data_IF_055083986773
#
_entry.id   IF_055083986773
#
_cell.length_a   1.000
_cell.length_b   1.000
_cell.length_c   1.000
_cell.angle_alpha   90.00
_cell.angle_beta   90.00
_cell.angle_gamma   90.00
#
_symmetry.space_group_name_H-M   'P 1'
#
loop_
_entity.id
_entity.type
_entity.pdbx_description
1 polymer ?
#
# COMPACT_ATOMS: atom_id res chain seq x y z
N UNK A 1 20.36 1.38 0.03
CA UNK A 1 19.54 1.48 -0.31
C UNK A 1 19.51 2.09 -2.29
N UNK A 2 20.21 1.18 -3.09
CA UNK A 2 19.96 1.37 -4.33
C UNK A 2 19.75 0.53 -5.58
N UNK A 3 18.45 1.30 -5.95
CA UNK A 3 18.19 0.94 -7.12
C UNK A 3 17.30 2.03 -7.55
N UNK A 4 17.66 2.05 -9.42
CA UNK A 4 17.56 3.35 -9.78
C UNK A 4 16.85 2.70 -11.08
N UNK A 5 15.77 2.96 -11.66
CA UNK A 5 14.76 3.27 -12.85
C UNK A 5 16.20 3.41 -13.70
N UNK A 6 15.69 2.57 -15.40
CA UNK A 6 16.39 2.70 -16.20
C UNK A 6 16.20 4.71 -16.55
N UNK A 7 17.60 5.38 -17.66
CA UNK A 7 17.30 5.98 -18.15
C UNK A 7 16.02 6.84 -18.71
N UNK A 8 15.12 6.03 -19.44
CA UNK A 8 13.95 6.24 -20.27
C UNK A 8 12.63 6.04 -19.28
N UNK A 9 12.99 5.68 -17.86
CA UNK A 9 11.63 5.34 -17.16
C UNK A 9 11.59 5.79 -16.29
N UNK A 10 10.30 6.14 -16.00
CA UNK A 10 9.64 7.35 -15.05
C UNK A 10 9.26 6.40 -13.53
N UNK A 11 9.60 6.75 -12.07
CA UNK A 11 9.33 6.13 -10.91
C UNK A 11 7.62 6.88 -10.78
N UNK A 12 7.16 6.45 -10.34
CA UNK A 12 5.61 7.24 -10.01
C UNK A 12 5.68 6.96 -8.63
N UNK A 13 5.82 5.95 -7.73
CA UNK A 13 5.58 5.64 -6.44
C UNK A 13 6.53 4.83 -5.89
N UNK A 14 7.49 4.94 -5.20
CA UNK A 14 7.96 4.02 -4.38
C UNK A 14 7.90 3.75 -2.85
N UNK A 15 7.40 2.70 -2.13
CA UNK A 15 6.82 2.53 -0.95
C UNK A 15 6.93 1.13 -0.84
N UNK A 16 6.42 0.98 0.87
CA UNK A 16 7.39 -0.27 2.12
C UNK A 16 5.82 -0.99 1.17
N UNK A 17 6.59 -2.12 0.72
CA UNK A 17 5.55 -3.25 0.42
C UNK A 17 5.16 -4.25 1.37
N UNK A 18 4.66 -4.64 2.15
CA UNK A 18 4.55 -5.98 2.53
C UNK A 18 2.98 -6.46 2.60
N UNK A 19 2.81 -7.98 2.67
CA UNK A 19 1.78 -8.35 2.88
C UNK A 19 0.67 -7.79 4.10
N UNK A 20 -0.33 -7.47 3.61
CA UNK A 20 -1.52 -6.94 4.79
C UNK A 20 -1.54 -7.69 5.56
N UNK A 21 -2.01 -7.40 7.06
CA UNK A 21 -2.36 -8.03 8.21
C UNK A 21 -3.81 -7.67 8.36
N UNK A 22 -4.49 -8.96 9.16
CA UNK A 22 -5.59 -8.80 9.35
C UNK A 22 -5.99 -7.80 10.73
N UNK A 23 -6.83 -6.66 10.44
CA UNK A 23 -7.16 -5.90 11.17
C UNK A 23 -8.53 -6.43 12.58
N UNK A 24 -9.43 -7.29 12.23
CA UNK A 24 -10.43 -7.71 12.54
C UNK A 24 -10.27 -8.82 13.54
N UNK A 25 -10.86 -8.31 15.26
CA UNK A 25 -10.27 -9.31 15.91
C UNK A 25 -10.21 -11.26 16.10
N UNK A 26 -10.73 -11.72 14.52
CA UNK A 26 -10.90 -12.61 14.16
C UNK A 26 -9.96 -12.93 13.72
N UNK A 27 -9.30 -12.28 12.46
CA UNK A 27 -8.34 -12.19 11.81
C UNK A 27 -6.80 -11.58 12.26
N UNK A 28 -6.64 -10.87 13.27
CA UNK A 28 -5.94 -10.05 13.82
C UNK A 28 -4.71 -10.56 13.83
N UNK A 29 -3.38 -10.15 12.71
CA UNK A 29 -2.45 -10.53 12.41
C UNK A 29 -2.34 -11.47 11.16
N UNK A 30 -3.44 -12.27 10.73
CA UNK A 30 -3.12 -13.04 10.36
C UNK A 30 -3.21 -12.87 8.50
N UNK A 31 -2.68 -13.57 7.80
CA UNK A 31 -2.44 -13.85 6.67
C UNK A 31 -2.61 -14.96 5.84
N UNK A 32 -3.76 -14.98 4.92
CA UNK A 32 -4.10 -16.70 4.62
C UNK A 32 -3.48 -16.15 3.08
N UNK A 33 -2.82 -17.18 2.26
CA UNK A 33 -3.07 -17.72 1.11
C UNK A 33 -3.58 -18.60 0.34
N UNK A 34 -4.86 -18.06 -0.45
CA UNK A 34 -5.74 -18.56 -1.27
C UNK A 34 -5.79 -19.36 -2.49
N UNK A 35 -6.07 -20.32 -3.16
CA UNK A 35 -6.99 -20.50 -4.47
C UNK A 35 -8.13 -19.51 -4.40
N UNK A 36 -9.07 -20.23 -5.78
CA UNK A 36 -10.39 -19.70 -5.62
C UNK A 36 -11.36 -20.35 -5.47
N UNK A 37 -10.91 -21.77 -4.26
CA UNK A 37 -11.57 -22.32 -4.16
C UNK A 37 -11.84 -22.44 -2.88
N UNK A 38 -10.61 -21.34 -2.11
CA UNK A 38 -10.37 -20.68 -0.86
C UNK A 38 -9.86 -22.07 0.35
N UNK A 39 -9.20 -22.76 -0.55
CA UNK A 39 -8.45 -23.48 0.18
C UNK A 39 -6.77 -23.23 0.20
N UNK A 40 -6.08 -23.34 1.62
CA UNK A 40 -4.60 -23.03 1.81
C UNK A 40 -3.47 -23.47 0.71
N UNK A 41 -2.82 -22.52 0.32
CA UNK A 41 -2.36 -22.83 -0.63
C UNK A 41 -0.56 -22.20 -0.43
N UNK A 42 -0.71 -22.40 0.91
CA UNK A 42 0.96 -22.03 1.60
C UNK A 42 1.90 -22.91 1.55
N UNK A 43 1.40 -24.58 1.26
CA UNK A 43 2.88 -25.31 0.99
C UNK A 43 2.90 -25.68 -0.48
N UNK A 44 1.80 -24.92 -1.04
CA UNK A 44 2.50 -25.13 -2.75
C UNK A 44 2.71 -23.99 -3.29
N UNK A 45 3.30 -23.10 -2.72
CA UNK A 45 4.14 -22.11 -2.82
C UNK A 45 5.72 -22.39 -3.06
N UNK A 46 5.85 -22.53 -4.81
CA UNK A 46 7.39 -23.35 -4.76
C UNK A 46 8.45 -21.82 -4.25
N UNK A 47 9.82 -22.70 -3.64
CA UNK A 47 10.81 -21.84 -3.17
C UNK A 47 10.49 -20.87 -1.84
N UNK A 48 9.23 -20.92 -1.21
CA UNK A 48 8.76 -20.13 -0.03
C UNK A 48 9.12 -20.87 1.43
N UNK A 49 10.17 -20.40 2.42
CA UNK A 49 10.49 -21.57 3.49
C UNK A 49 9.43 -21.90 4.22
N UNK A 50 9.20 -22.62 5.17
CA UNK A 50 8.28 -22.72 5.94
C UNK A 50 7.63 -21.53 6.50
N UNK A 51 5.85 -21.38 7.27
CA UNK A 51 5.98 -20.00 7.46
C UNK A 51 5.07 -20.23 8.93
N UNK A 52 4.47 -19.70 9.15
CA UNK A 52 3.00 -19.75 10.33
C UNK A 52 1.91 -20.22 9.64
N UNK A 53 1.74 -20.93 10.14
CA UNK A 53 0.62 -21.29 10.04
C UNK A 53 -0.91 -20.99 10.81
N UNK A 54 -1.54 -20.00 10.19
CA UNK A 54 -3.04 -19.49 10.45
C UNK A 54 -4.03 -20.16 10.33
N UNK A 55 -4.23 -20.60 11.86
CA UNK A 55 -5.77 -21.14 11.94
C UNK A 55 -6.92 -20.03 12.27
N UNK A 56 -7.99 -19.78 11.71
CA UNK A 56 -9.23 -18.66 12.35
C UNK A 56 -9.27 -19.18 13.97
N UNK A 57 -9.28 -17.72 14.29
CA UNK A 57 -9.20 -17.64 15.93
C UNK A 57 -10.34 -18.60 16.43
N UNK A 58 -10.52 -19.67 17.44
CA UNK A 58 -11.51 -20.17 17.45
C UNK A 58 -13.16 -19.33 17.83
N UNK A 59 -14.08 -19.53 18.46
CA UNK A 59 -15.31 -19.08 19.02
C UNK A 59 -14.78 -18.44 20.78
N UNK A 60 -13.59 -19.78 21.00
CA UNK A 60 -13.18 -19.73 22.46
C UNK A 60 -12.26 -19.08 22.95
N UNK A 61 -11.01 -18.82 21.58
CA UNK A 61 -9.68 -17.88 21.85
C UNK A 61 -10.77 -16.19 22.16
N UNK A 62 -11.25 -15.82 20.99
CA UNK A 62 -12.11 -14.67 21.47
C UNK A 62 -12.59 -14.16 22.47
N UNK A 63 -13.11 -15.01 23.19
CA UNK A 63 -13.27 -14.93 24.75
C UNK A 63 -12.86 -14.58 25.65
N UNK A 64 -11.26 -15.27 25.51
CA UNK A 64 -10.38 -15.60 26.61
C UNK A 64 -9.27 -13.79 26.40
N UNK A 65 -9.30 -13.22 25.05
CA UNK A 65 -8.77 -12.10 25.28
C UNK A 65 -9.10 -10.84 25.73
N UNK A 66 -10.29 -11.06 25.72
CA UNK A 66 -11.40 -9.73 26.02
C UNK A 66 -11.08 -9.78 27.65
N UNK A 67 -11.20 -11.04 28.11
CA UNK A 67 -10.70 -11.04 29.64
C UNK A 67 -9.11 -10.82 30.25
N UNK A 68 -8.39 -11.00 29.30
CA UNK A 68 -7.21 -11.27 29.19
C UNK A 68 -6.67 -9.54 29.43
N UNK A 69 -7.12 -8.38 28.31
CA UNK A 69 -7.11 -7.21 28.46
C UNK A 69 -7.38 -6.18 29.58
N UNK A 70 -8.30 -6.49 30.51
CA UNK A 70 -8.98 -5.96 31.55
C UNK A 70 -8.07 -6.06 32.92
N UNK A 71 -6.57 -6.91 32.96
CA UNK A 71 -6.04 -6.92 33.51
C UNK A 71 -4.24 -5.96 33.66
N UNK A 72 -4.72 -5.41 32.46
CA UNK A 72 -2.92 -4.81 32.41
C UNK A 72 -2.88 -3.38 32.37
N UNK A 73 -3.72 -2.89 32.37
CA UNK A 73 -3.82 -1.07 32.47
C UNK A 73 -4.74 -0.41 33.09
N UNK A 74 -4.37 0.27 34.02
CA UNK A 74 -5.50 1.12 35.38
C UNK A 74 -5.89 1.98 34.60
N UNK A 75 -7.55 2.06 33.95
CA UNK A 75 -8.30 2.75 34.03
C UNK A 75 -9.69 2.47 34.33
N UNK A 76 -10.20 3.03 35.08
CA UNK A 76 -11.31 2.79 35.92
C UNK A 76 -12.70 3.15 34.98
N UNK A 77 -13.22 2.15 33.96
CA UNK A 77 -14.51 2.12 33.95
C UNK A 77 -15.67 2.29 34.76
N UNK A 78 -16.35 3.77 34.62
CA UNK A 78 -17.25 4.14 35.81
C UNK A 78 -18.15 4.00 34.56
N UNK A 79 -18.50 2.66 35.15
CA UNK A 79 -20.19 2.34 34.86
C UNK A 79 -21.67 2.78 34.83
N UNK A 80 -22.02 4.17 34.34
CA UNK A 80 -23.39 4.39 34.63
C UNK A 80 -23.90 3.45 33.96
N UNK A 81 -25.09 2.48 35.03
CA UNK A 81 -26.02 1.45 34.18
C UNK A 81 -27.42 2.48 34.60
N UNK A 82 -28.22 3.29 33.44
CA UNK A 82 -29.56 3.69 33.70
C UNK A 82 -30.31 3.16 32.30
N UNK A 83 -31.06 2.30 32.58
CA UNK A 83 -31.76 1.50 31.62
C UNK A 83 -33.55 2.37 31.43
N UNK A 84 -33.48 3.42 30.38
CA UNK A 84 -35.03 3.38 30.19
C UNK A 84 -35.38 3.86 28.74
N UNK A 85 -35.74 2.70 28.38
CA UNK A 85 -36.75 2.30 27.35
C UNK A 85 -37.13 2.94 25.78
N UNK A 86 -36.51 2.63 24.86
CA UNK A 86 -37.08 3.17 23.56
C UNK A 86 -36.27 3.51 22.25
N UNK A 87 -36.16 2.44 21.67
CA UNK A 87 -36.30 2.57 19.81
C UNK A 87 -34.90 3.43 19.60
N UNK A 88 -33.95 2.12 19.10
CA UNK A 88 -33.09 1.79 17.81
C UNK A 88 -31.82 0.43 18.26
N UNK A 89 -32.40 -0.29 17.40
CA UNK A 89 -31.73 -1.75 17.41
C UNK A 89 -29.88 -1.39 16.41
N UNK A 90 -29.50 -0.50 17.53
CA UNK A 90 -27.82 -0.83 17.35
C UNK A 90 -27.35 -1.71 17.54
N UNK A 91 -26.61 -1.95 16.42
CA UNK A 91 -25.57 -3.20 16.49
C UNK A 91 -24.50 -3.73 17.62
N UNK A 92 -24.00 -4.03 18.30
CA UNK A 92 -23.20 -4.38 19.15
C UNK A 92 -21.57 -4.38 19.04
N UNK A 93 -21.57 -4.09 17.56
CA UNK A 93 -20.43 -3.49 16.92
C UNK A 93 -19.90 -2.22 17.26
N UNK A 94 -18.95 -2.45 18.58
CA UNK A 94 -18.29 -0.73 18.40
C UNK A 94 -16.94 -0.66 17.10
N UNK A 95 -17.44 0.48 16.36
CA UNK A 95 -16.93 0.65 15.66
C UNK A 95 -15.63 1.79 15.88
N UNK A 96 -14.22 1.18 16.39
CA UNK A 96 -13.05 1.81 17.19
C UNK A 96 -13.17 3.48 15.35
N UNK A 97 -13.61 4.30 15.50
CA UNK A 97 -13.76 5.36 15.16
C UNK A 97 -11.90 5.63 14.11
N UNK A 98 -12.04 5.38 13.06
CA UNK A 98 -10.33 5.38 12.33
C UNK A 98 -10.51 4.28 11.13
N UNK A 99 -11.19 3.47 11.13
CA UNK A 99 -10.38 2.47 10.01
C UNK A 99 -12.04 1.79 9.05
N UNK A 100 -13.21 2.30 9.28
CA UNK A 100 -14.13 2.33 8.49
C UNK A 100 -14.85 1.06 8.86
N UNK A 101 -16.05 0.46 8.43
CA UNK A 101 -16.55 -0.70 8.24
C UNK A 101 -15.75 -1.34 7.09
N UNK A 102 -15.96 -2.64 7.81
CA UNK A 102 -15.55 -3.91 6.68
C UNK A 102 -16.25 -4.00 5.23
N UNK A 103 -15.84 -4.06 4.54
CA UNK A 103 -16.49 -3.37 2.76
C UNK A 103 -16.21 -5.30 2.44
N UNK A 104 -15.85 -6.19 2.37
CA UNK A 104 -16.16 -7.36 2.08
C UNK A 104 -15.61 -8.40 3.57
N UNK A 105 -16.85 -8.41 4.26
CA UNK A 105 -16.40 -9.40 5.57
C UNK A 105 -16.11 -10.98 5.24
N UNK A 106 -16.07 -11.20 4.08
CA UNK A 106 -15.82 -12.90 3.55
C UNK A 106 -14.55 -12.83 3.43
N UNK A 107 -13.57 -11.47 2.98
CA UNK A 107 -11.98 -11.17 2.85
C UNK A 107 -11.26 -10.48 4.14
N UNK A 108 -12.50 -9.84 5.23
CA UNK A 108 -11.74 -8.74 6.11
C UNK A 108 -11.95 -9.68 7.54
N UNK A 109 -12.89 -10.43 7.63
CA UNK A 109 -13.77 -10.59 8.93
C UNK A 109 -13.29 -11.91 9.60
N UNK A 110 -14.34 -13.13 8.41
CA UNK A 110 -13.90 -14.31 8.13
C UNK A 110 -12.84 -15.14 7.95
N UNK A 111 -12.59 -14.56 7.01
CA UNK A 111 -11.16 -14.92 6.69
C UNK A 111 -10.17 -13.45 5.87
N UNK A 112 -8.63 -13.73 5.61
CA UNK A 112 -8.15 -12.77 5.62
C UNK A 112 -6.90 -12.99 4.56
N UNK A 113 -7.46 -12.91 3.30
CA UNK A 113 -6.33 -13.54 1.83
C UNK A 113 -5.65 -12.36 1.51
N UNK A 114 -4.43 -12.69 1.77
CA UNK A 114 -3.57 -11.71 1.43
C UNK A 114 -2.64 -11.92 -0.09
N UNK A 115 -3.10 -13.19 -0.60
CA UNK A 115 -2.71 -13.85 -2.00
C UNK A 115 -4.03 -14.61 -2.52
N UNK A 116 -4.28 -14.27 -3.31
CA UNK A 116 -4.70 -15.28 -4.11
C UNK A 116 -4.86 -15.58 -5.31
N UNK A 117 -4.79 -17.08 -5.68
CA UNK A 117 -4.22 -16.97 -7.15
C UNK A 117 -4.26 -19.15 -7.48
N UNK A 118 -5.28 -18.76 -8.68
CA UNK A 118 -5.34 -20.66 -9.04
C UNK A 118 -3.80 -20.78 -9.56
N UNK A 119 -3.26 -22.25 -9.52
CA UNK A 119 -1.70 -23.07 -9.81
C UNK A 119 -1.39 -22.03 -11.42
N UNK A 120 -0.44 -21.52 -11.37
CA UNK A 120 0.65 -21.10 -12.62
C UNK A 120 -0.05 -19.72 -13.06
N UNK A 121 -0.60 -18.98 -11.88
CA UNK A 121 -1.05 -17.93 -11.93
C UNK A 121 0.29 -16.67 -11.54
N UNK A 122 0.40 -15.45 -11.90
CA UNK A 122 1.53 -14.34 -11.55
C UNK A 122 1.79 -14.50 -9.89
N UNK A 123 0.63 -13.88 -8.87
CA UNK A 123 0.52 -14.06 -7.54
C UNK A 123 1.12 -14.98 -6.87
N UNK A 124 1.42 -16.04 -7.49
CA UNK A 124 1.87 -17.73 -6.86
C UNK A 124 3.68 -17.37 -7.52
N UNK A 125 4.11 -16.42 -8.05
CA UNK A 125 5.67 -15.66 -8.20
C UNK A 125 6.10 -14.72 -7.18
N UNK A 126 4.88 -14.97 -6.93
CA UNK A 126 5.54 -13.44 -5.46
C UNK A 126 6.82 -14.05 -4.67
N UNK A 127 7.20 -12.93 -4.23
CA UNK A 127 8.08 -13.31 -3.45
C UNK A 127 8.08 -13.74 -2.20
N UNK A 128 8.56 -14.57 -1.35
CA UNK A 128 8.19 -15.01 0.01
C UNK A 128 8.81 -13.75 0.99
N UNK A 129 9.53 -12.68 0.92
CA UNK A 129 10.03 -11.74 1.34
C UNK A 129 9.04 -10.54 1.60
N UNK A 130 7.51 -10.21 1.14
CA UNK A 130 6.69 -10.02 1.02
C UNK A 130 5.69 -10.10 2.30
N UNK A 131 6.19 -11.36 2.76
CA UNK A 131 5.51 -11.94 4.38
C UNK A 131 6.40 -11.30 5.22
N UNK A 132 6.09 -10.80 6.59
CA UNK A 132 6.86 -10.23 7.14
C UNK A 132 7.00 -11.22 7.88
N UNK A 133 6.58 -12.38 8.67
CA UNK A 133 6.71 -13.59 9.35
C UNK A 133 7.91 -14.61 8.85
N UNK A 134 8.34 -14.56 7.82
CA UNK A 134 9.19 -15.02 7.26
C UNK A 134 10.96 -14.64 6.69
N UNK A 135 10.42 -13.21 7.04
CA UNK A 135 12.22 -12.23 6.78
C UNK A 135 13.18 -11.87 7.77
N UNK A 136 14.24 -12.07 7.73
CA UNK A 136 15.36 -11.58 9.03
C UNK A 136 15.15 -10.72 9.10
N UNK A 137 14.84 -10.49 11.10
CA UNK A 137 15.18 -9.11 11.38
C UNK A 137 16.03 -8.15 10.90
N UNK A 138 15.01 -6.90 10.54
CA UNK A 138 15.84 -5.68 9.80
C UNK A 138 16.01 -5.96 8.55
N UNK A 139 15.44 -6.65 7.64
CA UNK A 139 15.07 -7.06 6.47
C UNK A 139 14.08 -6.14 6.15
N UNK A 140 13.52 -5.27 5.31
CA UNK A 140 11.95 -4.67 5.07
C UNK A 140 12.17 -4.93 3.15
N UNK A 141 10.97 -4.79 2.91
CA UNK A 141 10.74 -4.69 1.51
C UNK A 141 9.80 -3.59 1.14
N UNK A 142 10.20 -3.26 0.08
CA UNK A 142 9.71 -2.32 -0.68
C UNK A 142 9.23 -1.95 -2.16
N UNK A 143 8.53 -1.70 -2.60
CA UNK A 143 7.80 -1.55 -4.02
C UNK A 143 8.44 -0.38 -4.89
N UNK A 144 8.59 -0.49 -6.29
CA UNK A 144 8.61 0.81 -6.87
C UNK A 144 7.93 0.56 -7.92
N UNK A 145 6.61 1.35 -8.24
CA UNK A 145 6.11 1.24 -9.55
C UNK A 145 5.97 2.62 -10.24
N UNK A 146 6.77 1.81 -11.28
CA UNK A 146 6.97 3.18 -12.68
C UNK A 146 6.07 3.09 -13.66
N UNK A 147 5.90 3.70 -15.04
CA UNK A 147 5.23 3.93 -16.06
C UNK A 147 6.01 2.00 -17.18
N UNK A 148 6.40 1.66 -16.69
CA UNK A 148 6.82 0.33 -17.17
C UNK A 148 6.33 -0.88 -16.12
N UNK A 149 6.36 -0.96 -15.00
CA UNK A 149 6.86 -1.98 -14.30
C UNK A 149 6.58 -2.08 -12.72
N UNK A 150 6.23 -2.83 -12.02
CA UNK A 150 6.22 -2.59 -10.58
C UNK A 150 7.63 -3.79 -10.43
N UNK A 151 8.52 -3.21 -9.58
CA UNK A 151 9.51 -4.01 -8.86
C UNK A 151 9.45 -3.89 -7.74
N UNK A 152 9.52 -5.14 -7.15
CA UNK A 152 9.67 -5.52 -5.53
C UNK A 152 11.23 -5.81 -4.94
N UNK A 153 11.59 -4.88 -4.21
CA UNK A 153 13.12 -5.32 -3.99
C UNK A 153 12.87 -5.50 -2.48
N UNK A 154 13.98 -5.66 -2.17
CA UNK A 154 14.70 -6.37 -0.76
C UNK A 154 15.55 -5.44 -0.27
N UNK A 155 15.58 -5.07 0.80
CA UNK A 155 15.93 -4.33 1.58
C UNK A 155 16.81 -4.55 3.05
N UNK A 156 18.47 -5.34 3.19
CA UNK A 156 18.53 -5.46 4.46
C UNK A 156 18.69 -4.56 4.87
N UNK A 157 19.81 -4.92 6.36
CA UNK A 157 19.93 -3.90 7.67
C UNK A 157 20.78 -3.08 7.53
N UNK A 158 21.58 -3.17 6.55
CA UNK A 158 23.09 -2.76 6.10
C UNK A 158 22.97 -1.73 4.67
N UNK A 159 23.78 -0.96 4.10
CA UNK A 159 23.77 0.48 3.26
C UNK A 159 24.01 -0.21 2.00
N UNK A 160 24.40 -1.68 2.11
CA UNK A 160 24.06 -2.13 0.59
C UNK A 160 22.97 -2.12 -0.40
N UNK A 161 23.25 -2.30 -1.68
CA UNK A 161 22.31 -2.18 -2.87
C UNK A 161 20.81 -2.86 -2.46
N UNK A 162 19.80 -2.55 -3.03
CA UNK A 162 18.45 -3.17 -3.03
C UNK A 162 18.70 -4.34 -3.84
N UNK A 163 18.03 -5.53 -2.97
CA UNK A 163 17.96 -6.69 -4.26
C UNK A 163 16.68 -6.60 -5.07
N UNK A 164 16.49 -6.66 -5.96
CA UNK A 164 15.94 -7.03 -7.03
C UNK A 164 14.60 -8.44 -6.99
N UNK A 165 13.60 -8.70 -6.50
CA UNK A 165 13.17 -9.73 -5.90
C UNK A 165 12.51 -10.17 -6.86
N UNK A 166 11.22 -9.41 -7.43
CA UNK A 166 10.50 -9.57 -8.84
C UNK A 166 10.61 -7.77 -9.51
N UNK A 167 10.40 -8.41 -10.89
CA UNK A 167 10.20 -7.85 -12.02
C UNK A 167 8.77 -7.87 -12.45
N UNK A 168 7.93 -7.00 -12.35
CA UNK A 168 6.28 -7.25 -13.20
C UNK A 168 6.01 -5.99 -14.26
N UNK A 169 5.82 -6.26 -15.18
CA UNK A 169 5.97 -5.30 -16.49
C UNK A 169 4.35 -4.97 -16.29
N UNK A 170 4.37 -3.76 -16.73
CA UNK A 170 3.27 -3.03 -16.54
C UNK A 170 1.65 -3.51 -17.13
N UNK A 171 1.71 -3.97 -18.52
CA UNK A 171 0.68 -4.93 -19.11
C UNK A 171 0.27 -6.07 -17.84
N UNK A 172 1.07 -6.79 -16.90
CA UNK A 172 0.48 -7.96 -16.85
C UNK A 172 0.04 -7.16 -15.05
N UNK A 173 -0.28 -6.06 -14.98
CA UNK A 173 -1.08 -4.99 -13.81
C UNK A 173 -2.29 -4.84 -14.09
N UNK A 174 -3.10 -5.75 -13.94
CA UNK A 174 -4.63 -5.02 -14.36
C UNK A 174 -5.64 -3.84 -13.38
N UNK A 175 -4.93 -3.57 -12.54
CA UNK A 175 -5.55 -2.49 -11.64
C UNK A 175 -5.12 -2.80 -9.94
N UNK A 176 -5.55 -1.47 -9.63
CA UNK A 176 -5.19 -1.67 -8.07
C UNK A 176 -6.83 -1.30 -7.15
N UNK A 177 -6.83 -1.43 -6.42
CA UNK A 177 -8.18 -0.84 -4.92
C UNK A 177 -7.92 -0.75 -4.50
N UNK A 178 -7.77 0.41 -3.45
CA UNK A 178 -7.10 0.91 -2.36
C UNK A 178 -8.69 0.72 -1.43
N UNK A 179 -8.05 -0.26 -0.26
CA UNK A 179 -8.88 -0.99 0.90
C UNK A 179 -9.08 -0.45 1.79
N UNK A 180 -10.08 0.38 1.96
CA UNK A 180 -10.25 1.05 3.12
C UNK A 180 -10.57 1.04 4.58
N UNK A 181 -11.47 -0.33 4.96
CA UNK A 181 -10.81 -1.34 6.15
C UNK A 181 -9.63 -1.90 5.95
N UNK A 182 -8.47 -1.49 6.74
CA UNK A 182 -6.89 -1.46 6.41
C UNK A 182 -6.50 -0.72 7.88
N UNK A 183 -5.39 -1.50 8.16
CA UNK A 183 -4.49 -0.65 9.40
C UNK A 183 -4.13 0.79 8.96
N UNK A 184 -4.65 1.92 9.51
CA UNK A 184 -4.47 3.08 8.90
C UNK A 184 -4.60 3.61 7.19
N UNK A 185 -6.10 2.67 7.09
CA UNK A 185 -6.16 2.83 5.63
C UNK A 185 -4.92 3.32 4.51
N UNK A 186 -3.82 1.97 5.03
CA UNK A 186 -2.68 1.56 3.71
C UNK A 186 -2.66 0.53 2.89
N UNK A 187 -3.40 -0.33 2.93
CA UNK A 187 -3.47 -1.59 2.11
C UNK A 187 -4.40 -0.95 0.40
N UNK A 188 -3.43 -1.77 0.00
CA UNK A 188 -4.24 -2.18 -1.83
C UNK A 188 -4.58 -3.40 -1.87
N UNK A 189 -5.55 -3.68 -2.68
CA UNK A 189 -5.45 -5.24 -3.89
C UNK A 189 -5.26 -4.29 -4.68
N UNK A 190 -3.90 -5.55 -5.48
CA UNK A 190 -3.29 -5.36 -6.34
C UNK A 190 -3.91 -6.72 -7.35
N UNK A 191 -4.30 -6.21 -8.58
CA UNK A 191 -4.91 -7.13 -9.48
C UNK A 191 -3.94 -7.50 -10.82
N UNK A 192 -3.73 -8.34 -10.81
CA UNK A 192 -3.20 -9.20 -12.00
C UNK A 192 -3.59 -9.08 -13.72
N UNK A 193 -3.25 -9.50 -14.36
CA UNK A 193 -3.55 -9.43 -15.80
C UNK A 193 -4.45 -11.24 -15.93
N UNK A 194 -3.78 -12.08 -15.35
CA UNK A 194 -4.57 -13.20 -14.90
C UNK A 194 -5.71 -13.43 -14.05
N UNK A 195 -5.88 -12.60 -13.41
CA UNK A 195 -6.87 -12.34 -12.44
C UNK A 195 -7.03 -12.83 -10.86
N UNK A 196 -5.76 -13.37 -11.06
CA UNK A 196 -4.69 -13.29 -9.72
C UNK A 196 -4.95 -12.10 -8.88
N UNK A 197 -4.66 -11.94 -7.26
CA UNK A 197 -4.32 -10.76 -7.00
C UNK A 197 -3.51 -11.25 -5.54
N UNK A 198 -2.98 -9.63 -5.13
CA UNK A 198 -2.44 -9.70 -3.86
C UNK A 198 -2.71 -8.40 -3.20
N UNK A 199 -2.97 -8.66 -1.74
CA UNK A 199 -3.08 -7.72 -1.02
C UNK A 199 -2.12 -6.92 -0.26
N UNK A 200 -1.22 -6.25 -0.02
CA UNK A 200 -0.69 -5.23 -0.30
C UNK A 200 -0.37 -3.87 0.49
N UNK A 201 0.32 -3.85 2.02
CA UNK A 201 0.00 -2.87 2.71
C UNK A 201 1.37 -2.04 2.25
N UNK A 202 0.79 -0.52 1.67
CA UNK A 202 2.04 0.57 1.28
C UNK A 202 2.70 1.24 2.29
N UNK A 203 2.45 1.07 3.32
CA UNK A 203 2.75 1.79 4.38
C UNK A 203 2.54 3.41 5.39
N UNK A 204 2.11 4.29 4.13
CA UNK A 204 1.05 5.34 4.44
C UNK A 204 -0.25 5.05 3.38
N UNK A 205 -1.69 5.62 3.57
CA UNK A 205 -2.43 5.89 2.58
C UNK A 205 -2.20 6.15 1.59
N UNK A 206 -1.53 7.75 1.29
CA UNK A 206 -1.15 8.48 0.01
C UNK A 206 -0.57 7.68 -0.88
N UNK A 207 0.60 6.74 -0.09
CA UNK A 207 1.04 5.84 -1.46
C UNK A 207 -0.07 4.86 -2.09
N UNK A 208 -1.04 4.15 -0.96
CA UNK A 208 -2.37 3.64 -1.12
C UNK A 208 -3.05 4.27 -2.36
N UNK A 209 -3.29 5.60 -2.57
CA UNK A 209 -4.11 6.37 -3.19
C UNK A 209 -3.37 6.65 -4.58
N UNK A 210 -2.01 6.93 -4.53
CA UNK A 210 -1.36 7.02 -5.70
C UNK A 210 -1.10 5.90 -6.63
N UNK A 211 -0.94 4.80 -5.81
CA UNK A 211 -0.81 3.29 -6.70
C UNK A 211 -1.90 2.70 -7.29
N UNK A 212 -3.53 3.43 -6.59
CA UNK A 212 -5.06 2.81 -7.17
C UNK A 212 -5.16 3.96 -8.53
N UNK A 213 -4.71 5.26 -8.12
CA UNK A 213 -4.90 6.32 -9.42
C UNK A 213 -4.08 6.05 -10.37
N UNK A 214 -2.77 5.80 -10.05
CA UNK A 214 -1.58 5.17 -11.36
C UNK A 214 -2.34 4.17 -12.04
N UNK A 215 -2.84 2.58 -11.31
CA UNK A 215 -3.43 2.28 -12.05
C UNK A 215 -4.50 1.81 -12.87
N UNK A 216 -5.53 2.36 -11.98
CA UNK A 216 -6.97 2.95 -12.14
C UNK A 216 -6.61 4.05 -13.69
N UNK A 217 -5.88 4.27 -14.37
CA UNK A 217 -5.71 5.47 -15.23
C UNK A 217 -6.05 7.02 -15.09
N UNK A 218 -6.56 7.41 -13.62
CA UNK A 218 -6.80 9.11 -13.49
C UNK A 218 -5.44 9.90 -12.82
N UNK A 219 -4.29 8.91 -12.92
CA UNK A 219 -3.14 9.53 -12.70
C UNK A 219 -1.98 8.81 -14.10
N UNK A 220 -1.62 9.62 -14.84
CA UNK A 220 -0.97 9.82 -16.22
C UNK A 220 0.65 10.51 -15.61
N UNK A 221 1.68 9.67 -15.85
CA UNK A 221 3.05 10.01 -16.15
C UNK A 221 3.12 11.02 -17.54
N UNK A 222 3.50 12.22 -17.42
CA UNK A 222 3.91 13.09 -18.48
C UNK A 222 5.96 13.11 -18.78
N UNK A 223 5.84 13.41 -20.53
CA UNK A 223 7.44 13.85 -20.58
C UNK A 223 7.41 15.35 -19.84
N UNK A 224 8.30 16.10 -20.62
CA UNK A 224 8.80 17.29 -20.52
C UNK A 224 7.97 18.09 -21.94
N UNK A 225 7.91 16.89 -22.99
CA UNK A 225 6.69 17.26 -24.45
C UNK A 225 5.70 17.21 -24.73
N UNK A 226 5.26 17.08 -23.09
CA UNK A 226 3.95 16.85 -22.92
C UNK A 226 3.26 18.08 -22.31
N UNK A 227 4.38 19.33 -21.70
CA UNK A 227 3.81 20.12 -21.11
C UNK A 227 3.65 21.33 -22.12
N UNK A 228 2.94 22.17 -21.73
CA UNK A 228 2.66 23.50 -22.52
C UNK A 228 3.91 24.36 -22.66
N UNK A 229 4.03 25.28 -23.34
CA UNK A 229 4.99 26.56 -23.19
C UNK A 229 5.30 27.15 -22.13
N UNK A 230 4.27 27.68 -21.24
CA UNK A 230 3.99 28.39 -20.41
C UNK A 230 4.03 27.43 -18.94
N UNK A 231 3.59 26.46 -19.09
CA UNK A 231 4.12 25.05 -17.82
C UNK A 231 5.90 25.01 -17.92
N UNK A 232 6.50 24.55 -18.65
CA UNK A 232 8.00 24.67 -19.14
C UNK A 232 8.50 25.97 -18.97
N UNK A 233 7.92 26.79 -18.94
CA UNK A 233 8.32 28.34 -18.48
C UNK A 233 8.61 28.23 -16.85
N UNK A 234 7.47 27.71 -16.60
CA UNK A 234 7.50 28.09 -14.80
C UNK A 234 8.03 26.69 -14.63
N UNK A 235 8.32 25.16 -14.72
CA UNK A 235 8.90 24.26 -14.17
C UNK A 235 10.79 24.64 -14.39
N UNK A 236 11.01 25.25 -15.42
CA UNK A 236 12.23 25.51 -15.55
C UNK A 236 12.68 26.99 -14.32
N UNK A 237 11.52 27.87 -13.86
CA UNK A 237 11.98 28.61 -12.76
C UNK A 237 11.73 27.74 -11.55
N UNK A 238 10.97 26.69 -11.48
CA UNK A 238 10.98 26.08 -10.13
C UNK A 238 12.36 24.99 -10.05
N UNK A 239 12.51 24.53 -11.13
CA UNK A 239 13.39 23.37 -10.76
C UNK A 239 15.02 24.19 -10.46
N UNK A 240 14.68 25.79 -11.47
CA UNK A 240 16.68 26.92 -10.60
C UNK A 240 16.34 27.19 -9.59
N UNK A 241 15.36 27.02 -8.75
CA UNK A 241 14.84 27.44 -7.04
C UNK A 241 14.87 26.43 -6.07
N UNK A 242 15.56 25.14 -7.02
CA UNK A 242 15.59 24.17 -5.94
C UNK A 242 16.77 23.70 -5.62
N UNK A 243 17.49 23.61 -4.09
CA UNK A 243 18.84 23.61 -3.76
C UNK A 243 19.55 22.22 -4.38
N UNK A 244 20.78 22.14 -4.61
CA UNK A 244 21.35 21.61 -5.20
C UNK A 244 21.49 19.50 -4.56
N UNK A 245 21.20 18.72 -5.61
CA UNK A 245 20.69 17.37 -5.42
C UNK A 245 19.65 17.07 -4.99
N UNK A 246 18.43 17.89 -5.32
CA UNK A 246 17.28 17.45 -6.26
C UNK A 246 17.08 16.64 -7.12
N UNK A 247 16.07 15.81 -7.22
CA UNK A 247 16.83 15.10 -8.81
C UNK A 247 15.44 15.55 -9.74
N UNK A 248 15.60 15.40 -11.35
CA UNK A 248 15.33 16.02 -12.29
C UNK A 248 13.14 15.43 -11.75
N UNK A 249 12.72 16.68 -11.93
CA UNK A 249 11.07 16.96 -11.73
C UNK A 249 10.28 16.00 -12.67
N UNK A 250 9.67 14.85 -11.84
CA UNK A 250 8.39 14.29 -12.59
C UNK A 250 7.18 14.98 -12.67
N UNK A 251 6.63 14.27 -13.62
CA UNK A 251 5.13 15.42 -13.86
C UNK A 251 3.77 14.33 -13.99
N UNK A 252 3.11 14.80 -13.69
CA UNK A 252 2.22 13.99 -13.48
C UNK A 252 0.39 14.90 -13.97
N UNK A 253 0.03 14.21 -14.75
CA UNK A 253 -1.19 14.86 -14.70
C UNK A 253 -2.43 14.44 -14.05
N UNK A 254 -3.16 15.32 -13.29
CA UNK A 254 -4.44 14.48 -12.92
C UNK A 254 -5.65 15.11 -13.47
N UNK A 255 -6.54 14.80 -12.57
CA UNK A 255 -7.88 15.30 -13.03
C UNK A 255 -8.15 16.50 -13.65
N UNK A 256 -8.65 16.93 -14.39
CA UNK A 256 -9.08 18.67 -15.05
C UNK A 256 -8.25 18.92 -15.38
N UNK A 257 -6.71 18.28 -16.09
CA UNK A 257 -6.26 19.07 -16.80
C UNK A 257 -5.12 19.47 -16.31
N UNK A 258 -4.95 19.65 -14.94
CA UNK A 258 -3.68 20.32 -13.86
C UNK A 258 -2.58 19.44 -13.51
N UNK A 259 -1.48 19.62 -13.94
CA UNK A 259 0.29 18.86 -14.03
C UNK A 259 0.75 19.49 -12.84
N UNK A 260 0.84 17.98 -12.09
CA UNK A 260 1.69 17.96 -10.22
C UNK A 260 3.04 17.61 -11.02
N UNK A 261 3.76 19.02 -10.54
CA UNK A 261 5.22 18.34 -10.57
C UNK A 261 5.88 18.65 -9.89
N UNK A 262 6.83 17.18 -9.48
CA UNK A 262 7.35 16.88 -7.93
C UNK A 262 9.05 17.01 -8.22
N UNK A 263 9.64 17.38 -7.89
CA UNK A 263 11.28 16.81 -7.08
C UNK A 263 11.41 16.51 -5.47
N UNK A 264 12.21 15.14 -5.68
CA UNK A 264 12.48 14.89 -4.61
C UNK A 264 14.12 15.28 -4.03
N UNK A 265 14.35 15.65 -2.92
CA UNK A 265 15.58 15.39 -2.52
C UNK A 265 15.57 14.05 -1.65
N UNK A 266 16.42 12.86 -2.26
CA UNK A 266 16.51 12.14 -1.65
C UNK A 266 18.13 11.79 -0.46
N UNK A 267 17.78 11.49 0.88
CA UNK A 267 18.22 11.41 1.84
C UNK A 267 19.64 10.43 1.06
N UNK A 268 20.59 10.33 1.82
CA UNK A 268 21.84 9.59 1.46
C UNK A 268 21.51 8.17 2.10
N UNK A 269 20.87 8.50 3.42
CA UNK A 269 20.91 6.91 3.92
C UNK A 269 18.95 6.69 3.54
N UNK A 270 18.17 7.53 2.80
CA UNK A 270 16.87 6.11 2.01
C UNK A 270 15.79 6.85 3.11
N UNK A 271 16.41 7.16 4.60
CA UNK A 271 14.75 6.95 5.31
C UNK A 271 13.95 8.04 5.14
N UNK A 272 15.00 9.25 4.57
CA UNK A 272 13.77 10.23 4.62
C UNK A 272 13.90 11.45 2.98
N UNK A 273 12.82 11.39 2.18
CA UNK A 273 12.81 12.44 1.02
C UNK A 273 12.42 13.39 1.70
N UNK A 274 13.13 14.76 0.66
CA UNK A 274 12.53 16.15 0.82
C UNK A 274 11.58 16.13 -0.45
N UNK A 275 10.55 16.14 -0.73
CA UNK A 275 9.61 16.36 -1.85
C UNK A 275 9.14 18.04 -1.85
N UNK A 276 9.50 18.62 -3.06
CA UNK A 276 9.35 19.73 -3.35
C UNK A 276 8.24 19.93 -4.11
N UNK A 277 7.29 20.30 -4.56
CA UNK A 277 5.67 20.13 -5.01
C UNK A 277 5.31 21.26 -6.10
N UNK A 278 4.43 21.90 -7.07
CA UNK A 278 3.92 22.79 -7.30
C UNK A 278 2.75 21.71 -8.25
N UNK A 279 1.23 22.22 -8.38
CA UNK A 279 0.43 22.03 -9.24
C UNK A 279 0.08 23.30 -9.98
N UNK A 280 0.32 22.73 -11.05
CA UNK A 280 0.14 23.81 -12.82
C UNK A 280 -1.06 23.86 -13.39
N UNK A 281 -1.88 24.53 -14.19
CA UNK A 281 -3.24 24.65 -15.01
C UNK A 281 -2.27 24.43 -15.92
N UNK A 282 -2.97 24.88 -17.46
CA UNK A 282 -2.67 24.84 -18.91
C UNK A 282 -2.06 25.86 -19.03
N UNK A 283 -2.17 26.83 -17.94
CA UNK A 283 -1.52 28.72 -18.29
C UNK A 283 -0.12 28.55 -17.45
N UNK A 284 0.36 27.33 -16.86
CA UNK A 284 1.46 27.51 -16.02
C UNK A 284 1.42 28.20 -14.83
N UNK A 285 0.31 28.43 -13.98
CA UNK A 285 0.17 29.22 -13.37
C UNK A 285 0.02 28.46 -12.14
N UNK A 286 0.20 28.41 -10.51
CA UNK A 286 0.48 27.87 -9.60
C UNK A 286 -1.35 27.45 -9.07
N UNK A 287 -1.48 26.44 -8.86
CA UNK A 287 -3.36 25.72 -8.25
C UNK A 287 -2.96 25.43 -6.82
N UNK A 288 -4.04 25.71 -5.96
CA UNK A 288 -3.92 25.23 -4.84
C UNK A 288 -4.14 23.47 -5.12
N UNK A 289 -3.88 22.68 -4.45
CA UNK A 289 -4.30 20.86 -4.65
C UNK A 289 -5.52 20.96 -4.55
N UNK A 290 -6.23 20.54 -5.49
CA UNK A 290 -7.74 20.21 -5.24
C UNK A 290 -7.98 19.41 -3.93
N UNK A 291 -9.04 19.47 -2.92
CA UNK A 291 -9.43 18.44 -2.03
C UNK A 291 -7.92 18.36 -1.01
N UNK A 292 -7.96 19.17 0.01
CA UNK A 292 -6.95 18.35 1.48
C UNK A 292 -7.86 17.98 1.96
#
# INVERSE_FOLDING_TARGET
>A
MNWYPDADETVVVRFTANFASGLHPAVAGQRYFRDPERRDIQGELAGWPPGPQFTPHSRGDRAARRTGRALGIGIPLVLNLAAEVLGALGTPFGGSDGNGSPQEPADEVEDFPVLWAAPGTLARTLPWQLDPGRRPAGYRTEAVLTDRRLVLLGVGAGLGPADVLAEIPRDRLAGAEHLVYSEARMDVRLTFADGSWARLSTGNPDNAAKVTAFLGGELRVLTEADLTDAQRARVARFTAALPPGFQPPVFTAKPGGIVLVESALRSKNGRSEEVSAIYLNADGESQAPAGA
#
